data_IF_461667054962
#
_entry.id   IF_461667054962
#
_cell.length_a   1.000
_cell.length_b   1.000
_cell.length_c   1.000
_cell.angle_alpha   90.00
_cell.angle_beta   90.00
_cell.angle_gamma   90.00
#
_symmetry.space_group_name_H-M   'P 1'
#
loop_
_entity.id
_entity.type
_entity.pdbx_description
1 polymer ?
#
# COMPACT_ATOMS: atom_id res chain seq x y z
N UNK A 1 -46.80 89.15 70.39
CA UNK A 1 -48.07 89.68 71.12
C UNK A 1 -48.72 88.19 71.19
N UNK A 2 -48.87 87.84 72.41
CA UNK A 2 -50.29 86.72 72.71
C UNK A 2 -50.22 85.62 72.67
N UNK A 3 -49.57 84.71 73.55
CA UNK A 3 -49.99 84.11 74.82
C UNK A 3 -51.50 83.28 74.25
N UNK A 4 -51.74 82.22 74.93
CA UNK A 4 -51.78 81.08 75.62
C UNK A 4 -52.09 79.79 75.67
N UNK A 5 -51.59 78.91 76.02
CA UNK A 5 -51.89 77.86 77.39
C UNK A 5 -53.22 77.22 76.91
N UNK A 6 -52.97 76.26 77.68
CA UNK A 6 -52.77 74.97 78.41
C UNK A 6 -53.63 73.64 78.62
N UNK A 7 -52.83 72.25 78.64
CA UNK A 7 -53.66 71.43 79.21
C UNK A 7 -52.62 70.25 79.62
N UNK A 8 -52.37 70.10 81.33
CA UNK A 8 -51.74 69.12 81.92
C UNK A 8 -52.92 68.02 81.88
N UNK A 9 -52.43 66.46 82.35
CA UNK A 9 -51.68 66.10 82.58
C UNK A 9 -52.17 64.76 82.69
N UNK A 10 -51.51 63.33 82.52
CA UNK A 10 -51.62 62.09 83.54
C UNK A 10 -51.20 61.31 82.88
N UNK A 11 -49.71 60.94 83.79
CA UNK A 11 -48.63 59.70 84.05
C UNK A 11 -49.49 58.27 83.81
N UNK A 12 -48.68 57.68 82.80
CA UNK A 12 -48.86 55.96 83.26
C UNK A 12 -47.56 55.03 82.38
N UNK A 13 -46.52 54.63 83.26
CA UNK A 13 -45.41 54.12 82.23
C UNK A 13 -45.65 52.94 81.79
N UNK A 14 -44.87 52.43 80.91
CA UNK A 14 -45.09 50.70 80.77
C UNK A 14 -43.19 51.20 79.97
N UNK A 15 -42.04 50.96 79.94
CA UNK A 15 -41.48 49.96 79.34
C UNK A 15 -40.65 49.77 78.03
N UNK A 16 -39.76 50.61 76.94
CA UNK A 16 -39.64 50.41 75.78
C UNK A 16 -37.76 50.62 75.72
N UNK A 17 -37.11 49.57 75.94
CA UNK A 17 -35.80 49.49 75.25
C UNK A 17 -34.99 50.16 74.33
N UNK A 18 -33.95 50.86 74.56
CA UNK A 18 -33.20 51.90 73.48
C UNK A 18 -33.21 51.31 72.07
N UNK A 19 -33.79 52.14 70.91
CA UNK A 19 -33.31 51.43 69.44
C UNK A 19 -32.00 51.19 69.01
N UNK A 20 -31.70 49.81 68.79
CA UNK A 20 -30.19 49.71 68.46
C UNK A 20 -30.32 50.09 66.70
N UNK A 21 -29.97 51.30 66.23
CA UNK A 21 -29.70 51.09 64.62
C UNK A 21 -28.99 50.36 64.30
N UNK A 22 -29.52 48.96 63.85
CA UNK A 22 -28.45 48.46 62.57
C UNK A 22 -28.81 49.21 61.55
N UNK A 23 -27.43 49.81 61.45
CA UNK A 23 -26.43 50.30 60.19
C UNK A 23 -26.72 48.66 59.41
N UNK A 24 -27.44 48.27 58.51
CA UNK A 24 -27.49 48.01 56.95
C UNK A 24 -27.05 48.40 56.24
N UNK A 25 -25.30 48.17 56.14
CA UNK A 25 -24.28 48.24 55.57
C UNK A 25 -25.06 47.59 54.54
N UNK A 26 -25.34 47.86 53.06
CA UNK A 26 -25.75 47.55 52.09
C UNK A 26 -24.50 47.20 51.94
N UNK A 27 -23.91 45.76 51.64
CA UNK A 27 -22.80 45.10 50.93
C UNK A 27 -23.25 45.50 49.82
N UNK A 28 -22.25 46.36 48.83
CA UNK A 28 -22.45 46.86 47.87
C UNK A 28 -22.76 45.41 46.84
N UNK A 29 -24.06 45.14 46.12
CA UNK A 29 -24.20 43.91 45.58
C UNK A 29 -23.00 44.15 44.25
N UNK A 30 -21.87 43.41 44.32
CA UNK A 30 -20.61 43.81 43.21
C UNK A 30 -21.47 43.53 42.08
N UNK A 31 -21.26 45.32 41.25
CA UNK A 31 -22.66 44.86 40.00
C UNK A 31 -21.93 43.58 38.89
N UNK A 32 -22.76 43.32 38.13
CA UNK A 32 -22.20 42.61 37.15
C UNK A 32 -21.87 43.52 36.36
N UNK A 33 -20.52 43.52 35.17
CA UNK A 33 -20.31 43.98 34.24
C UNK A 33 -21.00 43.91 32.94
N UNK A 34 -21.21 45.06 32.76
CA UNK A 34 -22.63 45.46 31.28
C UNK A 34 -22.22 44.64 29.99
N UNK A 35 -22.17 45.02 29.41
CA UNK A 35 -21.96 44.53 27.69
C UNK A 35 -20.41 44.32 27.24
N UNK A 36 -19.64 43.24 26.87
CA UNK A 36 -18.58 43.48 25.96
C UNK A 36 -18.02 44.32 25.47
N UNK A 37 -16.49 44.46 25.99
CA UNK A 37 -16.17 45.21 24.75
C UNK A 37 -16.06 45.30 23.55
N UNK A 38 -16.04 45.93 22.49
CA UNK A 38 -15.42 45.75 21.17
C UNK A 38 -14.16 45.95 20.78
N UNK A 39 -13.56 44.66 20.48
CA UNK A 39 -12.13 44.38 20.09
C UNK A 39 -11.85 45.00 19.08
N UNK A 40 -11.03 45.77 18.78
CA UNK A 40 -10.87 45.05 16.57
C UNK A 40 -10.23 43.84 16.29
N UNK A 41 -11.18 43.40 15.01
CA UNK A 41 -10.59 42.40 14.30
C UNK A 41 -10.84 40.93 15.49
N UNK A 42 -11.61 40.92 16.49
CA UNK A 42 -11.79 39.85 16.80
C UNK A 42 -13.30 40.07 17.83
N UNK A 43 -13.89 38.60 18.26
CA UNK A 43 -15.15 38.43 18.43
C UNK A 43 -15.07 37.58 20.28
N UNK A 44 -15.76 37.89 20.74
CA UNK A 44 -15.76 37.07 21.98
C UNK A 44 -15.96 35.59 21.53
N UNK A 45 -15.72 34.59 22.38
CA UNK A 45 -15.91 33.27 21.89
C UNK A 45 -17.24 32.66 22.10
N UNK A 46 -18.02 31.61 21.36
CA UNK A 46 -19.37 31.73 21.08
C UNK A 46 -20.08 31.29 22.46
N UNK A 47 -19.35 30.74 23.80
CA UNK A 47 -20.14 30.43 24.56
C UNK A 47 -21.08 31.71 25.46
N UNK A 48 -20.18 32.99 24.88
CA UNK A 48 -20.39 34.28 25.48
C UNK A 48 -20.60 35.08 24.82
N UNK A 49 -21.02 35.22 23.44
CA UNK A 49 -21.74 35.62 22.59
C UNK A 49 -23.17 35.89 22.48
N UNK A 50 -23.59 36.87 23.72
CA UNK A 50 -25.20 37.10 23.67
C UNK A 50 -25.90 37.38 24.95
N UNK A 51 -24.57 37.34 26.27
CA UNK A 51 -24.82 37.84 27.00
C UNK A 51 -24.91 39.36 27.40
N UNK A 52 -25.55 39.89 28.03
CA UNK A 52 -25.65 41.32 28.19
C UNK A 52 -25.34 41.93 29.93
N UNK A 53 -25.26 40.96 30.52
CA UNK A 53 -24.47 40.73 32.02
C UNK A 53 -23.73 39.91 32.83
N UNK A 54 -22.54 40.02 33.29
CA UNK A 54 -21.18 39.17 33.64
C UNK A 54 -21.24 39.13 34.88
N UNK A 55 -21.13 37.90 35.78
CA UNK A 55 -21.20 38.48 37.01
C UNK A 55 -19.51 38.34 37.13
N UNK A 56 -18.77 38.83 38.64
CA UNK A 56 -17.89 39.58 38.73
C UNK A 56 -16.69 38.47 38.66
N UNK A 57 -15.68 38.43 38.53
CA UNK A 57 -14.37 37.28 38.21
C UNK A 57 -14.99 36.41 37.37
N UNK A 58 -15.75 36.92 35.75
CA UNK A 58 -16.00 36.55 34.73
C UNK A 58 -14.51 36.63 33.85
N UNK A 59 -14.37 35.80 33.03
CA UNK A 59 -13.51 35.84 32.27
C UNK A 59 -13.90 35.57 30.90
N UNK A 60 -13.66 36.38 30.03
CA UNK A 60 -13.83 36.31 28.68
C UNK A 60 -12.86 36.19 27.62
N UNK A 61 -12.77 34.99 26.48
CA UNK A 61 -11.95 34.96 25.86
C UNK A 61 -12.27 35.42 24.42
N UNK A 62 -11.55 36.19 24.07
CA UNK A 62 -11.78 36.65 22.92
C UNK A 62 -10.68 35.80 21.41
N UNK A 63 -12.08 35.79 20.28
CA UNK A 63 -10.99 34.77 19.23
C UNK A 63 -10.50 35.56 17.70
N UNK A 64 -9.84 36.11 17.37
CA UNK A 64 -9.45 36.51 16.32
C UNK A 64 -10.85 36.38 15.36
N UNK A 65 -10.58 37.29 14.17
CA UNK A 65 -11.54 36.89 13.02
C UNK A 65 -10.55 36.52 12.20
N UNK A 66 -11.43 35.81 10.67
CA UNK A 66 -11.30 34.86 10.07
C UNK A 66 -9.68 36.07 9.13
N UNK A 67 -8.40 35.35 9.17
CA UNK A 67 -7.46 35.93 8.28
C UNK A 67 -6.33 36.66 9.78
N UNK A 68 -7.29 36.65 10.65
CA UNK A 68 -6.26 36.90 11.51
C UNK A 68 -5.78 36.54 12.78
N UNK A 69 -4.51 36.28 13.33
CA UNK A 69 -3.86 35.66 14.30
C UNK A 69 -3.50 36.38 15.42
N UNK A 70 -3.60 36.09 16.41
CA UNK A 70 -3.17 36.33 17.61
C UNK A 70 -1.84 36.80 17.62
N UNK A 71 -1.16 37.97 18.04
CA UNK A 71 0.18 38.45 18.26
C UNK A 71 0.50 37.64 19.80
N UNK A 72 1.80 37.08 19.69
CA UNK A 72 2.02 36.60 20.52
C UNK A 72 2.24 37.18 22.00
N UNK A 73 2.32 36.76 23.26
CA UNK A 73 2.41 37.83 24.25
C UNK A 73 1.55 39.07 24.72
N UNK A 74 0.61 39.05 23.64
CA UNK A 74 -0.63 39.74 23.84
C UNK A 74 -1.55 39.21 24.78
N UNK A 75 -2.33 39.92 25.76
CA UNK A 75 -3.71 39.25 25.90
C UNK A 75 -4.99 39.05 25.39
N UNK A 76 -5.86 38.08 25.53
CA UNK A 76 -7.20 37.95 24.12
C UNK A 76 -8.10 37.86 25.20
N UNK A 77 -8.22 37.95 26.78
CA UNK A 77 -9.15 37.59 27.28
C UNK A 77 -9.40 38.74 28.45
N UNK A 78 -10.70 39.14 29.05
CA UNK A 78 -11.17 40.31 29.82
C UNK A 78 -11.45 39.72 31.00
N UNK A 79 -11.11 40.31 32.13
CA UNK A 79 -11.81 40.12 33.35
C UNK A 79 -13.12 40.97 34.25
N UNK A 80 -14.19 41.05 34.33
CA UNK A 80 -15.00 41.26 35.09
C UNK A 80 -14.70 41.78 36.44
N UNK A 81 -14.35 42.79 36.87
CA UNK A 81 -13.58 43.56 38.25
C UNK A 81 -14.57 44.58 38.70
N UNK A 82 -14.94 44.13 40.03
CA UNK A 82 -15.91 45.69 40.36
C UNK A 82 -16.67 46.55 39.46
N UNK A 83 -17.46 45.46 38.51
CA UNK A 83 -18.25 46.26 38.00
C UNK A 83 -17.78 46.43 36.38
N UNK A 84 -16.72 46.71 36.22
CA UNK A 84 -15.45 46.88 34.85
C UNK A 84 -15.11 46.12 34.25
N UNK A 85 -14.59 46.35 33.13
CA UNK A 85 -14.09 45.52 31.97
C UNK A 85 -12.19 45.63 32.76
N UNK A 86 -11.13 44.68 32.51
CA UNK A 86 -9.94 44.91 32.42
C UNK A 86 -9.43 45.38 31.17
N UNK A 87 -8.43 46.16 31.15
CA UNK A 87 -7.93 46.95 30.12
C UNK A 87 -7.79 45.90 28.61
N UNK A 88 -8.13 46.09 27.11
CA UNK A 88 -7.55 45.46 26.13
C UNK A 88 -7.35 46.12 25.07
N UNK A 89 -6.04 45.17 24.75
CA UNK A 89 -5.63 46.27 23.77
C UNK A 89 -5.48 45.36 22.19
N UNK A 90 -5.55 45.86 21.31
CA UNK A 90 -5.27 45.64 19.91
C UNK A 90 -4.09 44.20 19.89
N UNK A 91 -4.92 42.52 19.59
CA UNK A 91 -4.31 42.13 20.09
C UNK A 91 -3.79 41.02 18.96
N UNK A 92 -5.02 41.04 17.65
CA UNK A 92 -5.11 40.47 16.22
C UNK A 92 -4.14 41.33 15.32
N UNK A 93 -3.56 40.55 14.63
CA UNK A 93 -3.18 41.11 13.05
C UNK A 93 -2.83 40.34 12.45
N UNK A 94 -2.73 40.52 10.78
CA UNK A 94 -2.79 39.95 9.82
C UNK A 94 -1.80 38.64 9.90
N UNK A 95 -1.93 37.94 9.11
CA UNK A 95 -1.17 37.00 9.36
C UNK A 95 -1.10 35.78 8.02
N UNK A 96 -0.05 35.27 7.80
CA UNK A 96 -0.22 33.79 6.59
C UNK A 96 -0.67 32.66 7.87
N UNK A 97 -1.20 31.78 6.82
CA UNK A 97 -1.32 30.44 7.67
C UNK A 97 -0.14 30.00 8.21
N UNK A 98 0.20 28.66 8.52
CA UNK A 98 0.44 27.87 8.91
C UNK A 98 1.70 27.39 7.57
N UNK A 99 3.05 27.41 7.68
CA UNK A 99 3.87 27.29 6.16
C UNK A 99 3.35 25.76 5.29
N UNK A 100 3.16 25.42 4.47
CA UNK A 100 2.71 24.83 3.71
C UNK A 100 3.54 22.89 4.04
N UNK A 101 2.99 22.00 3.86
CA UNK A 101 3.95 21.15 4.21
C UNK A 101 4.67 20.10 2.51
N UNK A 102 5.98 20.24 2.28
CA UNK A 102 6.35 19.62 0.79
C UNK A 102 6.59 18.66 0.73
N UNK A 103 6.34 18.07 0.11
CA UNK A 103 6.58 16.34 0.28
C UNK A 103 8.32 15.76 -0.17
N UNK A 104 8.95 16.89 -0.41
CA UNK A 104 10.60 16.84 -0.37
C UNK A 104 11.16 17.93 0.60
N UNK A 105 10.49 18.98 1.14
CA UNK A 105 11.49 19.31 2.68
C UNK A 105 10.72 19.31 3.86
N UNK A 106 11.28 19.84 4.35
CA UNK A 106 10.62 20.12 6.29
C UNK A 106 10.87 21.80 6.45
N UNK A 107 10.18 22.07 7.40
CA UNK A 107 10.44 23.45 7.67
C UNK A 107 10.94 23.34 8.90
N UNK A 108 12.53 24.11 9.13
CA UNK A 108 13.46 24.27 10.30
C UNK A 108 12.43 24.12 11.29
N UNK A 109 13.36 23.85 12.36
CA UNK A 109 12.59 23.64 13.93
C UNK A 109 12.33 25.22 14.73
N UNK A 110 13.08 26.33 14.02
CA UNK A 110 12.65 27.62 14.25
C UNK A 110 11.81 28.07 14.35
N UNK A 111 10.55 27.40 13.25
CA UNK A 111 9.41 27.98 12.59
C UNK A 111 8.24 27.07 12.93
N UNK A 112 8.56 25.56 13.52
CA UNK A 112 7.42 24.97 13.72
C UNK A 112 6.79 25.09 14.86
N UNK A 113 7.22 25.20 16.14
CA UNK A 113 6.31 26.08 17.00
C UNK A 113 5.62 26.86 17.23
N UNK A 114 5.90 28.13 15.57
CA UNK A 114 5.01 28.99 15.39
C UNK A 114 3.81 29.15 14.61
N UNK A 115 2.85 29.83 15.14
CA UNK A 115 1.30 30.24 14.67
C UNK A 115 1.54 31.57 14.46
N UNK A 116 2.01 32.62 14.15
CA UNK A 116 1.70 33.90 13.95
C UNK A 116 2.60 34.33 13.32
N UNK A 117 2.17 34.54 11.93
CA UNK A 117 3.77 34.73 10.29
C UNK A 117 3.10 36.31 9.79
N UNK A 118 3.26 37.00 10.58
CA UNK A 118 3.07 38.86 9.80
C UNK A 118 3.83 38.81 8.36
N UNK A 119 3.23 39.73 7.65
CA UNK A 119 3.56 40.12 6.16
C UNK A 119 5.19 40.05 6.12
N UNK A 120 5.63 39.88 4.99
CA UNK A 120 7.55 39.78 4.90
C UNK A 120 7.89 39.17 6.24
N UNK A 121 7.11 38.00 6.60
CA UNK A 121 7.83 36.83 7.16
C UNK A 121 8.72 36.24 6.24
N UNK A 122 9.68 35.70 6.56
CA UNK A 122 10.67 34.85 5.24
C UNK A 122 10.97 33.57 6.25
N UNK A 123 10.50 32.42 5.88
CA UNK A 123 10.83 30.74 6.53
C UNK A 123 11.60 30.03 6.05
N UNK A 124 12.01 29.25 6.61
CA UNK A 124 13.49 28.42 5.87
C UNK A 124 13.12 26.95 5.57
N UNK A 125 13.06 26.01 5.09
CA UNK A 125 13.15 24.62 5.14
C UNK A 125 14.38 23.75 4.55
N UNK A 126 14.27 23.04 4.88
CA UNK A 126 15.50 21.95 5.03
C UNK A 126 15.24 20.85 4.34
N UNK A 127 16.10 19.71 3.58
CA UNK A 127 15.67 19.18 2.47
C UNK A 127 15.21 17.53 3.91
N UNK A 128 14.23 17.13 3.63
CA UNK A 128 13.82 15.68 3.91
C UNK A 128 14.81 14.46 4.05
N UNK A 129 14.75 13.73 5.20
CA UNK A 129 15.07 12.37 5.46
C UNK A 129 15.48 11.49 4.07
N UNK A 130 16.42 11.09 2.97
CA UNK A 130 16.27 10.65 1.99
C UNK A 130 16.31 11.67 0.62
N UNK A 131 16.20 12.66 1.00
CA UNK A 131 16.31 13.86 0.10
C UNK A 131 17.85 14.88 -0.34
N UNK A 132 18.03 15.71 -0.95
CA UNK A 132 19.65 16.70 -0.99
C UNK A 132 19.22 17.70 -1.70
N UNK A 133 20.44 18.68 -1.65
CA UNK A 133 19.69 19.67 -1.98
C UNK A 133 20.49 19.39 -3.62
N UNK A 134 19.50 20.12 -4.16
CA UNK A 134 19.87 20.16 -6.07
C UNK A 134 20.70 21.44 -5.99
N UNK A 135 21.28 20.68 -7.64
CA UNK A 135 22.71 21.84 -7.96
C UNK A 135 21.90 22.26 -9.55
N UNK A 136 21.64 23.34 -9.81
CA UNK A 136 22.52 24.71 -9.18
C UNK A 136 21.92 24.71 -7.38
N UNK A 137 22.32 25.35 -6.23
CA UNK A 137 21.63 25.21 -5.14
C UNK A 137 20.62 26.80 -5.34
N UNK A 138 19.25 26.11 -4.73
CA UNK A 138 18.16 26.78 -5.17
C UNK A 138 17.72 27.23 -3.51
N UNK A 139 17.09 28.34 -3.32
CA UNK A 139 16.25 28.87 -2.07
C UNK A 139 15.35 27.97 -1.49
N UNK A 140 15.93 27.28 -0.86
CA UNK A 140 14.53 26.39 0.43
C UNK A 140 13.74 27.81 1.38
N UNK A 141 13.59 29.10 1.21
CA UNK A 141 12.97 29.70 1.25
C UNK A 141 11.16 30.49 1.00
N UNK A 142 10.52 30.42 1.79
CA UNK A 142 9.52 31.32 1.37
C UNK A 142 8.66 32.32 2.06
N UNK A 143 8.16 33.27 1.62
CA UNK A 143 7.73 34.61 2.14
C UNK A 143 6.51 35.08 2.08
N UNK A 144 5.66 35.08 3.39
CA UNK A 144 4.52 35.44 3.47
C UNK A 144 4.37 37.05 3.08
N UNK A 145 3.33 36.90 1.42
CA UNK A 145 3.21 38.28 1.01
C UNK A 145 1.70 39.14 1.93
N UNK A 146 1.64 40.29 0.76
CA UNK A 146 0.63 41.36 1.19
C UNK A 146 -0.74 39.91 1.29
N UNK A 147 -1.25 39.37 0.21
CA UNK A 147 -2.27 39.25 0.27
C UNK A 147 -2.62 37.84 1.36
N UNK A 148 -1.80 37.27 2.65
CA UNK A 148 -1.72 36.64 3.20
C UNK A 148 -1.25 35.01 2.86
N UNK A 149 -0.65 35.27 1.63
CA UNK A 149 -0.27 33.51 0.87
C UNK A 149 0.87 33.72 1.27
N UNK A 150 1.78 32.34 0.61
CA UNK A 150 2.97 32.02 1.21
C UNK A 150 3.68 31.92 -0.29
N UNK A 151 4.68 32.84 -0.76
CA UNK A 151 5.35 32.37 -2.22
C UNK A 151 5.67 31.31 -2.35
N UNK A 152 5.57 31.01 -4.36
CA UNK A 152 5.72 29.54 -4.52
C UNK A 152 6.73 28.63 -3.67
N UNK A 153 6.95 27.79 -3.31
CA UNK A 153 8.18 27.24 -2.90
C UNK A 153 8.67 26.54 -4.04
N UNK A 154 10.16 26.72 -4.26
CA UNK A 154 11.21 26.15 -5.30
C UNK A 154 11.67 24.48 -4.70
N UNK A 155 11.53 24.00 -6.08
CA UNK A 155 12.11 22.37 -6.25
C UNK A 155 13.29 22.31 -5.60
N UNK A 156 13.83 23.04 -4.33
CA UNK A 156 15.23 22.84 -4.21
C UNK A 156 16.19 21.62 -3.75
N UNK A 157 15.37 20.61 -3.31
CA UNK A 157 15.29 19.37 -2.80
C UNK A 157 14.98 18.39 -3.94
N UNK A 158 16.21 17.16 -4.28
CA UNK A 158 15.55 16.00 -5.02
C UNK A 158 16.18 14.63 -4.19
N UNK A 159 15.33 13.70 -4.78
CA UNK A 159 15.68 12.24 -4.10
C UNK A 159 17.17 11.85 -4.24
N UNK A 160 17.81 11.55 -3.36
CA UNK A 160 18.75 10.72 -2.97
C UNK A 160 18.55 9.17 -4.20
N UNK A 161 19.80 8.93 -4.54
CA UNK A 161 19.88 7.72 -5.66
C UNK A 161 20.50 6.76 -4.76
N UNK A 162 20.05 5.58 -4.74
CA UNK A 162 20.87 4.61 -3.97
C UNK A 162 21.85 3.77 -5.06
N UNK A 163 22.50 3.35 -4.31
CA UNK A 163 23.85 2.76 -4.87
C UNK A 163 23.37 2.09 -6.24
N UNK A 164 24.28 2.06 -7.15
CA UNK A 164 24.53 1.41 -8.40
C UNK A 164 24.58 -0.27 -7.86
N UNK A 165 23.33 -0.89 -8.14
CA UNK A 165 23.21 -2.50 -7.55
C UNK A 165 24.21 -3.30 -8.14
N UNK A 166 24.86 -2.85 -9.48
CA UNK A 166 26.41 -3.86 -9.78
C UNK A 166 25.51 -4.76 -10.78
N UNK A 167 26.36 -5.83 -11.09
CA UNK A 167 25.83 -7.01 -12.21
C UNK A 167 25.69 -8.18 -11.19
N UNK A 168 24.74 -8.81 -11.87
CA UNK A 168 23.88 -9.89 -11.04
C UNK A 168 24.71 -10.96 -12.11
N UNK A 169 25.49 -11.92 -11.25
CA UNK A 169 26.20 -13.16 -12.45
C UNK A 169 25.33 -14.09 -12.45
N UNK A 170 25.30 -14.22 -14.40
CA UNK A 170 24.30 -15.92 -14.96
C UNK A 170 23.09 -14.72 -14.51
N UNK A 171 22.35 -13.87 -14.39
CA UNK A 171 21.33 -13.10 -14.57
C UNK A 171 21.22 -11.82 -15.04
N UNK A 172 20.08 -11.17 -14.56
CA UNK A 172 19.71 -9.81 -15.26
C UNK A 172 18.76 -9.07 -13.95
N UNK A 173 19.18 -7.60 -13.85
CA UNK A 173 18.76 -6.30 -13.21
C UNK A 173 18.29 -5.80 -13.90
N UNK A 174 16.14 -6.10 -13.76
CA UNK A 174 15.75 -5.10 -14.56
C UNK A 174 15.43 -3.99 -13.32
N UNK A 175 15.74 -3.00 -14.06
CA UNK A 175 15.87 -1.23 -13.38
C UNK A 175 14.19 -0.64 -14.11
N UNK A 176 13.18 -0.44 -13.59
CA UNK A 176 11.94 0.09 -13.69
C UNK A 176 11.88 1.30 -14.24
N UNK A 177 12.25 2.53 -13.43
CA UNK A 177 11.89 3.57 -13.59
C UNK A 177 13.36 4.65 -13.73
N UNK A 178 14.00 4.38 -12.41
CA UNK A 178 15.18 5.19 -11.78
C UNK A 178 15.79 4.16 -10.88
N UNK A 179 16.84 4.86 -9.83
CA UNK A 179 17.29 4.32 -8.49
C UNK A 179 16.88 5.45 -7.78
N UNK A 180 16.30 6.26 -7.71
CA UNK A 180 15.57 6.76 -6.44
C UNK A 180 15.11 6.52 -5.54
N UNK A 181 15.32 7.22 -4.43
CA UNK A 181 14.28 6.54 -3.31
C UNK A 181 12.80 6.17 -3.80
N UNK A 182 12.65 5.10 -3.09
CA UNK A 182 11.37 4.78 -3.63
C UNK A 182 10.93 3.77 -5.17
N UNK A 183 12.32 3.86 -5.71
CA UNK A 183 12.27 3.04 -6.68
C UNK A 183 12.17 1.87 -6.35
N UNK A 184 11.69 0.61 -7.52
CA UNK A 184 12.03 -1.02 -7.03
C UNK A 184 12.55 -1.70 -8.31
N UNK A 185 13.97 -2.96 -7.83
CA UNK A 185 14.56 -3.17 -9.09
C UNK A 185 14.03 -4.78 -8.97
N UNK A 186 14.07 -5.37 -9.90
CA UNK A 186 13.94 -7.35 -10.09
C UNK A 186 15.02 -7.64 -10.24
N UNK A 187 15.02 -9.01 -10.08
CA UNK A 187 16.06 -9.80 -10.53
C UNK A 187 15.73 -11.25 -11.19
N UNK A 188 16.46 -11.67 -11.72
CA UNK A 188 16.01 -12.46 -12.90
C UNK A 188 17.39 -13.63 -13.28
N UNK A 189 17.17 -14.43 -13.19
CA UNK A 189 18.17 -15.52 -13.70
C UNK A 189 18.25 -16.18 -14.98
N UNK A 190 19.45 -16.27 -15.47
CA UNK A 190 19.41 -16.92 -17.10
C UNK A 190 18.94 -18.20 -17.05
N UNK A 191 18.60 -18.68 -18.38
CA UNK A 191 17.71 -19.76 -18.74
C UNK A 191 18.80 -20.55 -18.17
N UNK A 192 19.02 -21.72 -17.62
CA UNK A 192 19.69 -23.02 -17.00
C UNK A 192 19.72 -22.46 -14.97
N UNK A 193 19.30 -21.42 -14.80
CA UNK A 193 19.64 -21.18 -13.52
C UNK A 193 18.48 -20.85 -12.97
N UNK A 194 18.55 -21.01 -11.39
CA UNK A 194 17.42 -20.47 -10.38
C UNK A 194 18.24 -19.54 -9.65
N UNK A 195 17.04 -18.62 -9.18
CA UNK A 195 16.94 -17.17 -7.83
C UNK A 195 17.23 -17.89 -6.72
N UNK A 196 18.35 -17.60 -5.76
CA UNK A 196 18.31 -17.90 -4.65
C UNK A 196 18.44 -16.89 -4.02
N UNK A 197 17.10 -15.76 -3.39
CA UNK A 197 17.35 -14.67 -2.68
C UNK A 197 16.19 -13.83 -3.20
N UNK A 198 15.94 -12.72 -2.67
CA UNK A 198 14.83 -11.53 -3.16
C UNK A 198 14.69 -11.41 -4.41
N UNK A 199 13.62 -11.95 -4.59
CA UNK A 199 13.37 -11.40 -6.36
C UNK A 199 13.68 -10.21 -6.83
N UNK A 200 13.08 -9.12 -5.85
CA UNK A 200 13.52 -7.94 -5.93
C UNK A 200 13.34 -6.69 -4.94
N UNK A 201 14.31 -5.68 -4.97
CA UNK A 201 14.52 -4.48 -4.19
C UNK A 201 14.09 -3.31 -4.63
N UNK A 202 13.42 -3.10 -3.10
CA UNK A 202 13.83 -1.47 -3.35
C UNK A 202 14.33 -0.33 -2.59
N UNK A 203 14.52 0.98 -3.29
CA UNK A 203 15.58 1.60 -2.81
C UNK A 203 15.00 2.35 -1.56
N UNK A 204 15.43 2.84 0.20
CA UNK A 204 14.42 3.28 1.20
C UNK A 204 15.47 3.60 1.80
N UNK A 205 14.96 4.99 3.09
CA UNK A 205 16.27 5.20 3.93
C UNK A 205 16.74 4.62 4.72
N UNK A 206 18.35 4.50 4.71
CA UNK A 206 18.77 3.58 5.59
C UNK A 206 19.62 4.66 6.80
N UNK A 207 19.21 5.31 7.68
CA UNK A 207 19.70 6.06 8.71
C UNK A 207 19.70 7.71 7.67
N UNK A 208 20.87 8.05 7.97
CA UNK A 208 21.06 9.35 6.52
C UNK A 208 21.51 9.22 5.47
N UNK A 209 21.62 7.96 4.53
CA UNK A 209 21.62 7.53 3.56
C UNK A 209 20.40 6.86 3.23
N UNK A 210 20.51 6.64 1.69
CA UNK A 210 19.47 5.64 0.74
C UNK A 210 19.99 4.36 0.45
N UNK A 211 19.42 2.82 0.62
CA UNK A 211 19.92 2.17 0.37
C UNK A 211 18.82 1.22 -0.11
N UNK A 212 19.37 0.10 -0.57
CA UNK A 212 18.64 -1.09 -1.35
C UNK A 212 18.14 -1.87 0.06
N UNK A 213 16.61 -2.52 0.29
CA UNK A 213 15.96 -3.01 1.20
C UNK A 213 16.66 -4.70 1.22
N UNK A 214 17.11 -4.97 0.30
CA UNK A 214 17.59 -6.11 -0.19
C UNK A 214 19.34 -6.35 -0.67
N UNK A 215 20.28 -7.28 -0.48
CA UNK A 215 21.38 -7.54 -1.26
C UNK A 215 21.08 -8.22 -2.80
N UNK A 216 21.89 -8.36 -3.05
CA UNK A 216 21.75 -8.95 -4.74
C UNK A 216 21.38 -10.77 -4.61
N UNK A 217 20.67 -11.36 -5.09
CA UNK A 217 20.45 -12.71 -4.98
C UNK A 217 21.84 -13.37 -5.83
N UNK A 218 21.68 -14.57 -5.87
CA UNK A 218 22.83 -15.50 -6.09
C UNK A 218 21.97 -16.83 -7.26
N UNK A 219 22.33 -16.39 -9.07
CA UNK A 219 21.51 -17.06 -9.56
C UNK A 219 22.55 -18.51 -9.80
N UNK A 220 22.00 -19.98 -9.07
CA UNK A 220 22.75 -20.99 -8.92
C UNK A 220 22.19 -22.06 -10.07
N UNK A 221 23.53 -22.65 -10.90
CA UNK A 221 23.38 -23.89 -12.03
C UNK A 221 22.39 -24.55 -11.48
N UNK A 222 21.28 -24.87 -12.50
CA UNK A 222 20.23 -26.50 -12.53
C UNK A 222 21.06 -27.39 -13.17
N UNK A 223 20.87 -28.36 -12.31
CA UNK A 223 21.90 -29.32 -12.58
C UNK A 223 20.99 -30.78 -12.86
N UNK A 224 20.48 -31.46 -13.99
CA UNK A 224 20.25 -32.58 -13.78
C UNK A 224 20.30 -33.52 -13.20
N UNK A 225 19.71 -34.90 -12.65
CA UNK A 225 19.98 -36.08 -12.29
C UNK A 225 21.11 -36.84 -13.12
N UNK A 226 22.16 -37.86 -12.24
CA UNK A 226 22.59 -38.80 -13.09
C UNK A 226 21.57 -39.07 -13.92
N UNK A 227 22.21 -39.19 -15.46
CA UNK A 227 21.22 -40.24 -16.47
C UNK A 227 21.14 -41.40 -16.11
N UNK A 228 19.90 -42.15 -16.43
CA UNK A 228 19.66 -43.37 -15.92
C UNK A 228 20.61 -44.54 -17.15
N UNK A 229 20.96 -45.22 -16.23
CA UNK A 229 22.05 -46.60 -17.01
C UNK A 229 21.12 -47.39 -17.77
N UNK A 230 21.37 -47.91 -19.12
CA UNK A 230 20.54 -49.22 -19.75
C UNK A 230 21.76 -50.33 -19.28
N UNK A 231 20.51 -51.47 -19.85
CA UNK A 231 21.12 -52.69 -19.82
C UNK A 231 21.53 -53.17 -20.99
N UNK A 232 22.36 -53.74 -21.35
CA UNK A 232 23.29 -54.00 -22.81
C UNK A 232 23.57 -52.74 -23.50
N UNK A 233 23.80 -51.75 -23.02
CA UNK A 233 24.45 -50.24 -23.37
C UNK A 233 25.40 -49.22 -22.41
N UNK A 234 25.63 -48.18 -23.06
CA UNK A 234 26.59 -47.69 -22.43
C UNK A 234 25.88 -46.13 -22.49
N UNK A 235 26.31 -45.40 -21.47
CA UNK A 235 26.42 -43.80 -22.28
C UNK A 235 27.97 -43.34 -22.43
N UNK A 236 27.94 -42.90 -23.82
CA UNK A 236 29.24 -42.69 -24.77
C UNK A 236 30.26 -41.09 -24.25
N UNK A 237 29.39 -40.46 -23.40
CA UNK A 237 29.86 -38.87 -23.06
C UNK A 237 29.66 -38.68 -21.89
N UNK A 238 30.18 -39.43 -21.03
CA UNK A 238 29.66 -39.33 -19.67
C UNK A 238 30.33 -38.21 -19.04
N UNK A 239 30.00 -37.52 -18.44
CA UNK A 239 30.38 -35.96 -17.21
C UNK A 239 30.73 -36.30 -15.95
N UNK A 240 31.12 -35.55 -15.18
CA UNK A 240 30.84 -35.37 -13.70
C UNK A 240 29.25 -34.65 -13.33
N UNK A 241 28.72 -34.07 -14.24
CA UNK A 241 27.95 -33.13 -13.81
C UNK A 241 27.42 -32.76 -15.17
N UNK A 242 25.51 -32.91 -15.29
CA UNK A 242 24.92 -32.73 -16.75
C UNK A 242 24.11 -30.86 -16.33
N UNK A 243 24.58 -29.77 -16.71
CA UNK A 243 24.05 -28.73 -16.62
C UNK A 243 22.82 -28.37 -17.69
N UNK A 244 22.12 -27.68 -17.91
CA UNK A 244 20.93 -26.95 -18.76
C UNK A 244 21.63 -27.17 -19.99
N UNK A 245 20.91 -27.74 -21.00
CA UNK A 245 21.43 -28.21 -22.35
C UNK A 245 22.15 -29.05 -22.75
N UNK A 246 23.58 -29.43 -21.43
CA UNK A 246 24.25 -30.70 -21.59
C UNK A 246 23.47 -31.93 -22.85
N UNK A 247 23.68 -32.75 -23.55
CA UNK A 247 23.31 -33.71 -24.08
C UNK A 247 24.11 -35.31 -23.52
N UNK A 248 23.74 -36.02 -23.58
CA UNK A 248 24.23 -37.65 -23.35
C UNK A 248 23.71 -38.42 -24.39
N UNK A 249 24.49 -39.35 -25.10
CA UNK A 249 24.36 -40.24 -25.68
C UNK A 249 24.63 -41.78 -25.34
N UNK A 250 23.71 -42.50 -25.73
CA UNK A 250 23.39 -44.14 -25.76
C UNK A 250 24.05 -45.11 -26.31
N UNK A 251 25.09 -45.91 -26.76
CA UNK A 251 24.97 -46.80 -27.47
C UNK A 251 25.12 -48.04 -26.47
N UNK A 252 24.29 -49.34 -27.86
CA UNK A 252 24.23 -50.69 -27.21
C UNK A 252 25.64 -51.08 -27.72
N UNK A 253 25.73 -52.69 -26.14
CA UNK A 253 26.65 -53.59 -26.89
C UNK A 253 26.42 -53.92 -28.01
N UNK A 254 27.80 -54.81 -28.66
CA UNK A 254 27.77 -54.86 -29.37
C UNK A 254 26.29 -56.79 -29.23
N UNK A 255 25.98 -56.54 -30.34
CA UNK A 255 24.53 -57.80 -30.61
C UNK A 255 23.06 -57.15 -30.56
N UNK A 256 23.56 -56.19 -30.16
CA UNK A 256 22.09 -55.37 -29.64
C UNK A 256 22.07 -53.92 -30.60
N UNK A 257 20.42 -53.67 -30.45
CA UNK A 257 20.20 -52.60 -31.45
C UNK A 257 19.14 -51.87 -30.18
N UNK A 258 19.76 -50.41 -30.59
CA UNK A 258 18.70 -49.46 -29.66
C UNK A 258 17.33 -49.28 -30.22
N UNK A 259 16.59 -49.42 -29.23
CA UNK A 259 15.27 -48.76 -29.93
C UNK A 259 15.21 -47.55 -28.77
N UNK A 260 14.43 -46.53 -29.19
CA UNK A 260 14.34 -45.27 -28.47
C UNK A 260 14.98 -44.25 -29.13
N UNK A 261 15.21 -42.65 -28.19
CA UNK A 261 16.13 -41.85 -29.07
C UNK A 261 17.38 -42.59 -28.13
N UNK A 262 18.47 -42.00 -29.56
CA UNK A 262 19.81 -42.20 -28.96
C UNK A 262 20.60 -41.29 -27.75
N UNK A 263 19.66 -40.19 -28.03
CA UNK A 263 20.62 -38.93 -26.96
C UNK A 263 19.62 -38.28 -26.24
N UNK A 264 19.62 -37.85 -25.42
CA UNK A 264 18.68 -37.08 -24.12
C UNK A 264 19.06 -35.65 -23.91
N UNK A 265 18.63 -34.34 -23.75
CA UNK A 265 19.37 -33.76 -23.65
C UNK A 265 18.37 -32.73 -22.22
N UNK A 266 19.07 -32.58 -21.04
CA UNK A 266 19.49 -31.48 -19.95
C UNK A 266 18.15 -30.30 -20.06
N UNK A 267 16.92 -30.63 -19.65
CA UNK A 267 15.69 -29.26 -19.87
C UNK A 267 15.40 -29.02 -18.35
N UNK A 268 15.37 -27.91 -18.36
CA UNK A 268 14.68 -27.36 -16.80
C UNK A 268 13.01 -26.57 -17.32
N UNK A 269 12.49 -27.31 -16.38
CA UNK A 269 10.77 -27.22 -15.65
C UNK A 269 10.95 -27.06 -14.10
N UNK A 270 9.94 -25.45 -14.11
CA UNK A 270 10.30 -24.96 -12.77
C UNK A 270 11.55 -24.66 -11.55
N UNK A 271 12.43 -24.57 -12.10
CA UNK A 271 13.80 -24.68 -11.65
C UNK A 271 14.32 -25.27 -11.04
N UNK A 272 13.54 -27.38 -12.00
CA UNK A 272 14.08 -28.26 -11.64
C UNK A 272 14.78 -28.90 -12.79
N UNK A 273 15.96 -29.32 -12.74
CA UNK A 273 16.31 -30.42 -14.23
C UNK A 273 15.97 -31.59 -14.18
N UNK A 274 15.79 -31.91 -15.68
CA UNK A 274 14.76 -32.78 -15.96
C UNK A 274 15.58 -33.54 -17.28
N UNK A 275 15.42 -34.70 -17.34
CA UNK A 275 15.42 -34.97 -18.80
C UNK A 275 14.58 -35.20 -20.23
N UNK A 276 14.97 -34.48 -21.27
CA UNK A 276 14.07 -34.37 -22.22
C UNK A 276 13.38 -35.31 -22.33
N UNK A 277 13.74 -36.56 -22.58
CA UNK A 277 12.99 -38.17 -22.74
C UNK A 277 13.45 -39.23 -21.83
N UNK A 278 12.94 -40.31 -21.68
CA UNK A 278 13.05 -41.67 -21.36
C UNK A 278 14.35 -42.22 -21.70
N UNK A 279 15.24 -42.94 -21.18
CA UNK A 279 16.18 -43.51 -21.53
C UNK A 279 16.11 -44.73 -23.08
N UNK A 280 17.15 -44.77 -23.58
CA UNK A 280 16.01 -45.85 -24.87
C UNK A 280 16.95 -47.26 -24.14
N UNK A 281 16.17 -48.54 -24.55
CA UNK A 281 16.36 -49.66 -24.86
C UNK A 281 17.49 -50.42 -26.00
N UNK A 282 17.89 -51.49 -25.42
CA UNK A 282 19.16 -52.48 -26.16
C UNK A 282 18.36 -53.55 -26.56
N UNK A 283 17.78 -53.99 -27.48
CA UNK A 283 17.08 -55.38 -27.96
C UNK A 283 17.99 -56.01 -28.62
N UNK A 284 18.05 -57.66 -28.80
CA UNK A 284 18.83 -58.73 -29.29
C UNK A 284 18.49 -58.19 -31.05
N UNK A 285 19.32 -57.93 -31.87
CA UNK A 285 19.22 -58.04 -33.31
C UNK A 285 18.25 -59.59 -33.76
N UNK A 286 16.84 -59.39 -33.82
CA UNK A 286 16.40 -60.19 -34.50
C UNK A 286 17.01 -60.83 -35.95
N UNK A 287 17.22 -62.04 -35.97
CA UNK A 287 17.28 -62.83 -37.06
C UNK A 287 16.47 -62.70 -38.25
N UNK A 288 16.71 -62.22 -39.67
CA UNK A 288 16.31 -62.08 -40.65
C UNK A 288 15.09 -62.51 -40.98
N UNK A 289 14.06 -61.91 -40.57
CA UNK A 289 12.45 -62.76 -40.99
C UNK A 289 12.52 -63.22 -42.43
N UNK A 290 12.73 -64.55 -42.98
CA UNK A 290 12.81 -64.69 -44.74
C UNK A 290 11.09 -64.71 -44.57
N UNK A 291 10.67 -63.85 -45.77
CA UNK A 291 9.58 -63.76 -45.95
C UNK A 291 9.04 -65.02 -46.75
N UNK A 292 8.03 -65.59 -46.60
CA UNK A 292 7.80 -66.67 -46.52
C UNK A 292 7.65 -66.86 -48.45
N UNK A 293 8.25 -67.89 -49.00
CA UNK A 293 8.62 -67.82 -50.77
C UNK A 293 6.76 -68.19 -51.12
N UNK A 294 6.38 -67.46 -52.05
CA UNK A 294 5.21 -67.59 -52.77
C UNK A 294 5.01 -69.07 -53.45
N UNK A 295 4.01 -69.40 -53.04
CA UNK A 295 4.41 -71.42 -54.02
C UNK A 295 4.29 -71.19 -55.51
N UNK A 296 5.13 -71.40 -56.09
CA UNK A 296 4.80 -71.03 -58.01
C UNK A 296 4.08 -72.59 -57.87
N UNK A 297 2.85 -72.42 -58.54
CA UNK A 297 2.02 -73.51 -59.44
C UNK A 297 1.81 -73.32 -60.41
N UNK A 298 2.28 -73.93 -61.20
CA UNK A 298 2.16 -74.07 -63.11
C UNK A 298 0.63 -73.95 -63.88
N UNK A 299 0.28 -73.32 -64.38
CA UNK A 299 -1.11 -73.00 -65.16
C UNK A 299 -1.54 -74.73 -65.97
N UNK A 300 -2.26 -75.47 -65.90
CA UNK A 300 -3.20 -75.92 -66.76
C UNK A 300 -4.69 -75.99 -66.65
N UNK A 301 -5.53 -75.82 -67.19
CA UNK A 301 -6.96 -75.53 -67.38
C UNK A 301 -8.25 -76.37 -67.55
N UNK A 302 -9.31 -75.73 -66.88
CA UNK A 302 -10.71 -76.44 -67.08
C UNK A 302 -11.53 -75.48 -65.72
N UNK A 303 -12.37 -75.05 -66.34
CA UNK A 303 -14.23 -74.92 -66.56
C UNK A 303 -14.95 -74.62 -65.26
N UNK A 304 -15.32 -73.99 -65.12
CA UNK A 304 -16.64 -73.14 -64.49
C UNK A 304 -17.43 -74.72 -63.55
N UNK A 305 -18.01 -74.30 -62.29
CA UNK A 305 -19.57 -74.04 -62.12
C UNK A 305 -19.52 -73.16 -60.62
N UNK A 306 -20.39 -72.21 -60.38
CA UNK A 306 -21.40 -71.75 -59.43
C UNK A 306 -21.46 -72.76 -58.65
N UNK A 307 -21.90 -71.98 -56.87
CA UNK A 307 -22.91 -72.78 -56.44
C UNK A 307 -22.64 -71.37 -55.15
N UNK A 308 -23.76 -70.97 -54.81
CA UNK A 308 -24.00 -69.51 -53.91
C UNK A 308 -24.96 -69.59 -52.76
N UNK A 309 -24.43 -68.80 -51.93
CA UNK A 309 -25.60 -68.13 -50.51
C UNK A 309 -25.45 -69.13 -49.24
N UNK A 310 -25.18 -68.37 -48.21
CA UNK A 310 -25.62 -67.95 -47.29
C UNK A 310 -26.11 -69.27 -45.82
N UNK A 311 -25.65 -68.63 -44.51
CA UNK A 311 -26.21 -68.71 -43.32
C UNK A 311 -25.72 -69.83 -42.77
N UNK A 312 -25.25 -69.61 -41.13
CA UNK A 312 -26.46 -69.60 -40.41
C UNK A 312 -26.90 -68.88 -39.34
N UNK A 313 -27.57 -68.80 -38.62
CA UNK A 313 -28.42 -67.89 -37.67
C UNK A 313 -28.26 -68.99 -36.18
N UNK A 314 -27.94 -68.01 -34.85
CA UNK A 314 -28.76 -67.94 -33.73
C UNK A 314 -28.03 -69.71 -32.79
N UNK A 315 -27.39 -70.03 -31.65
CA UNK A 315 -28.30 -69.59 -30.31
C UNK A 315 -27.32 -69.41 -29.24
N UNK A 316 -27.75 -68.37 -28.65
CA UNK A 316 -27.69 -68.43 -26.90
C UNK A 316 -26.82 -69.41 -25.78
N UNK A 317 -26.23 -69.64 -24.88
CA UNK A 317 -26.96 -69.68 -23.07
C UNK A 317 -25.79 -68.85 -22.33
N UNK A 318 -26.36 -68.13 -21.55
CA UNK A 318 -26.16 -67.79 -19.78
C UNK A 318 -25.14 -67.06 -19.59
N UNK A 319 -25.01 -66.41 -18.27
CA UNK A 319 -23.71 -65.51 -17.57
C UNK A 319 -23.59 -66.62 -16.60
N UNK A 320 -23.27 -65.92 -15.18
CA UNK A 320 -23.56 -64.33 -15.05
C UNK A 320 -22.64 -63.96 -14.17
N UNK A 321 -23.36 -62.41 -14.04
CA UNK A 321 -23.18 -61.39 -13.01
C UNK A 321 -21.62 -60.88 -12.47
N UNK A 322 -20.63 -60.42 -11.88
CA UNK A 322 -21.16 -58.36 -11.97
C UNK A 322 -19.97 -58.39 -10.72
N UNK A 323 -19.80 -56.94 -10.37
CA UNK A 323 -19.97 -55.53 -10.57
C UNK A 323 -18.52 -55.15 -10.48
N UNK A 324 -18.26 -53.83 -11.38
CA UNK A 324 -18.10 -52.61 -10.45
C UNK A 324 -17.75 -51.43 -11.58
N UNK A 325 -18.24 -50.42 -11.05
CA UNK A 325 -18.47 -49.45 -11.76
C UNK A 325 -17.91 -47.96 -12.35
N UNK A 326 -17.58 -47.57 -13.73
CA UNK A 326 -17.34 -46.33 -13.94
C UNK A 326 -18.33 -45.33 -14.96
N UNK A 327 -19.12 -44.26 -14.46
CA UNK A 327 -19.96 -43.46 -15.09
C UNK A 327 -19.61 -42.73 -15.82
N UNK A 328 -19.17 -42.73 -17.10
CA UNK A 328 -18.86 -41.49 -18.17
C UNK A 328 -20.86 -41.13 -18.69
N UNK A 329 -20.97 -39.76 -18.65
CA UNK A 329 -22.16 -39.45 -19.30
C UNK A 329 -21.31 -38.30 -20.39
N UNK A 330 -21.94 -38.52 -22.05
CA UNK A 330 -21.26 -37.44 -22.65
C UNK A 330 -22.84 -36.57 -22.98
N UNK A 331 -22.53 -35.35 -23.89
CA UNK A 331 -23.54 -34.79 -23.90
C UNK A 331 -22.88 -34.55 -25.54
N UNK A 332 -23.96 -34.71 -26.75
CA UNK A 332 -24.08 -34.47 -27.85
C UNK A 332 -24.01 -32.73 -28.79
N UNK A 333 -23.27 -32.29 -30.16
CA UNK A 333 -23.51 -31.76 -30.70
C UNK A 333 -24.09 -32.08 -31.78
N UNK A 334 -25.20 -30.80 -32.12
CA UNK A 334 -25.63 -30.76 -34.12
C UNK A 334 -24.51 -29.57 -34.81
N UNK A 335 -24.30 -29.99 -35.88
CA UNK A 335 -23.81 -29.41 -37.08
C UNK A 335 -24.87 -28.74 -37.63
N UNK A 336 -25.36 -27.40 -38.68
CA UNK A 336 -24.01 -26.91 -39.60
C UNK A 336 -24.07 -25.72 -40.03
N UNK A 337 -23.29 -24.57 -40.35
CA UNK A 337 -23.42 -24.30 -41.75
C UNK A 337 -24.19 -23.55 -42.59
N UNK A 338 -23.81 -22.01 -42.81
CA UNK A 338 -23.55 -20.91 -43.76
C UNK A 338 -22.79 -19.65 -43.67
N UNK A 339 -22.25 -19.27 -44.47
CA UNK A 339 -21.70 -17.62 -44.75
C UNK A 339 -22.47 -17.04 -46.00
N UNK A 340 -22.19 -15.62 -46.20
CA UNK A 340 -21.66 -14.65 -46.05
C UNK A 340 -22.06 -13.52 -46.04
N UNK A 341 -20.69 -12.14 -45.58
CA UNK A 341 -20.44 -11.12 -46.31
C UNK A 341 -20.08 -10.24 -45.48
N UNK A 342 -19.14 -9.43 -46.66
CA UNK A 342 -18.19 -8.21 -46.47
C UNK A 342 -17.72 -7.36 -45.63
N UNK A 343 -16.02 -6.78 -45.83
CA UNK A 343 -15.38 -5.60 -45.30
C UNK A 343 -16.45 -4.40 -44.85
N UNK A 344 -16.07 -3.88 -43.94
CA UNK A 344 -15.37 -2.20 -44.26
C UNK A 344 -15.19 -1.78 -42.88
N UNK A 345 -13.72 -0.84 -42.94
CA UNK A 345 -13.09 -0.04 -42.06
C UNK A 345 -13.48 1.16 -41.26
N UNK A 346 -13.35 1.65 -40.44
CA UNK A 346 -12.88 2.95 -39.44
C UNK A 346 -14.03 3.49 -38.87
N UNK A 347 -13.46 4.53 -37.54
CA UNK A 347 -14.16 5.59 -36.84
C UNK A 347 -14.53 5.15 -35.49
N UNK A 348 -13.56 5.51 -34.44
CA UNK A 348 -13.79 6.77 -33.28
C UNK A 348 -14.89 8.08 -33.81
N UNK A 349 -15.82 7.76 -32.48
CA UNK A 349 -16.40 8.91 -32.29
C UNK A 349 -16.33 9.22 -30.55
N UNK A 350 -15.51 10.69 -30.75
CA UNK A 350 -15.80 11.16 -29.46
C UNK A 350 -17.32 11.66 -29.05
N UNK A 351 -17.66 11.84 -27.86
CA UNK A 351 -18.65 12.44 -27.39
C UNK A 351 -18.26 12.72 -25.54
N UNK A 352 -17.93 14.32 -25.93
CA UNK A 352 -17.98 14.72 -24.45
C UNK A 352 -19.65 15.20 -23.85
N UNK A 353 -19.20 14.76 -22.45
CA UNK A 353 -20.00 15.91 -21.51
C UNK A 353 -19.57 15.95 -20.07
N UNK A 354 -19.22 16.87 -19.32
CA UNK A 354 -18.89 17.26 -17.67
C UNK A 354 -19.54 16.79 -17.02
N UNK A 355 -18.94 16.67 -16.13
CA UNK A 355 -19.91 16.80 -14.60
C UNK A 355 -18.60 16.88 -13.15
N UNK A 356 -18.37 17.83 -12.38
CA UNK A 356 -17.48 18.02 -11.26
C UNK A 356 -17.97 16.59 -10.14
N UNK A 357 -17.20 16.28 -9.82
CA UNK A 357 -17.37 16.29 -7.69
C UNK A 357 -16.24 16.09 -7.46
N UNK A 358 -15.71 16.92 -6.38
CA UNK A 358 -14.55 17.07 -5.29
C UNK A 358 -14.76 15.59 -4.16
N UNK A 359 -13.50 15.59 -3.36
CA UNK A 359 -13.49 15.19 -2.54
C UNK A 359 -14.02 13.65 -1.95
N UNK A 360 -13.25 12.49 -1.30
CA UNK A 360 -13.40 12.13 -0.64
C UNK A 360 -12.10 10.68 -0.27
N UNK A 361 -10.72 11.38 0.17
CA UNK A 361 -9.54 10.15 0.64
C UNK A 361 -9.77 9.96 2.14
N UNK A 362 -10.36 8.94 2.23
CA UNK A 362 -10.61 8.27 3.29
C UNK A 362 -9.39 8.32 4.47
N UNK A 363 -9.44 8.84 5.78
CA UNK A 363 -8.52 8.91 6.69
C UNK A 363 -8.57 7.83 7.13
N UNK A 364 -7.48 6.56 7.17
CA UNK A 364 -7.40 5.34 8.43
C UNK A 364 -6.63 5.85 9.82
N UNK A 365 -7.83 5.40 10.47
CA UNK A 365 -6.95 6.06 11.95
C UNK A 365 -6.94 4.68 12.45
N UNK A 366 -6.01 4.22 12.83
CA UNK A 366 -5.48 2.82 13.59
C UNK A 366 -5.64 3.14 15.09
N UNK A 367 -6.99 2.20 15.43
CA UNK A 367 -7.55 2.21 16.75
C UNK A 367 -7.39 0.26 16.71
N UNK A 368 -6.87 -0.20 17.70
CA UNK A 368 -6.68 -1.65 18.36
C UNK A 368 -6.32 -1.40 19.63
N UNK A 369 -7.24 -1.52 20.70
CA UNK A 369 -6.87 -2.02 21.95
C UNK A 369 -7.35 -3.09 22.50
N UNK A 370 -6.99 -3.82 23.20
CA UNK A 370 -6.86 -5.03 24.08
C UNK A 370 -7.79 -5.69 24.06
N UNK A 371 -7.09 -7.05 24.48
CA UNK A 371 -7.26 -8.18 25.11
C UNK A 371 -6.95 -8.74 25.60
N UNK A 372 -7.50 -9.34 26.90
CA UNK A 372 -6.47 -9.41 28.25
C UNK A 372 -5.51 -10.65 27.89
N UNK A 373 -4.94 -10.99 29.20
CA UNK A 373 -4.87 -11.64 30.06
C UNK A 373 -3.66 -11.44 30.87
N UNK A 374 -3.44 -11.97 32.69
CA UNK A 374 -3.24 -11.59 33.53
C UNK A 374 -2.46 -12.82 33.83
N UNK A 375 -0.93 -12.65 34.03
CA UNK A 375 -0.16 -13.18 35.26
C UNK A 375 1.05 -13.46 34.76
N UNK A 376 1.77 -12.93 36.45
CA UNK A 376 2.84 -12.30 37.02
C UNK A 376 3.76 -14.22 36.70
N UNK A 377 4.80 -13.51 36.43
CA UNK A 377 6.01 -14.70 37.16
C UNK A 377 7.04 -13.52 37.61
N UNK A 378 7.49 -13.49 38.72
CA UNK A 378 9.06 -13.45 39.32
C UNK A 378 9.66 -12.56 38.93
N UNK A 379 10.41 -11.90 39.35
CA UNK A 379 11.46 -11.18 39.39
C UNK A 379 12.81 -12.35 39.68
N UNK A 380 13.92 -12.04 38.73
CA UNK A 380 15.20 -12.33 38.93
C UNK A 380 15.76 -11.26 38.94
N UNK A 381 16.73 -11.16 39.63
CA UNK A 381 18.41 -9.65 40.03
C UNK A 381 19.42 -11.17 39.46
N UNK A 382 19.80 -10.87 38.60
CA UNK A 382 21.04 -11.41 37.97
C UNK A 382 21.75 -9.77 38.66
N UNK A 383 23.34 -10.64 39.29
CA UNK A 383 24.20 -10.20 39.77
C UNK A 383 25.12 -8.88 39.52
#
# INVERSE_FOLDING_TARGET
>A
MKRGRPAALRCLLLLRAPALLLLLRAAAVQGDCGPLPVVPRAHPASASAGSTSFPENTTVLYTCDQGFVKIPGKPDAVVCISSRWTDIEEFCNRSCEVPPRLPYAILKSAYISKNYFPVDTVVEYECRPGYRKKYPIQSGKITCRDDLTWSTPAEFCEKKQCPNPGELVNGNINVTTDLLLGSQIFFSCDPGYRLTGEASAFCMIKGNAVGWSSSLPTCIKIICPEPPQIENGRIVNEEDTYEYRHVVTYECNKGFVLTGKSHISCIVRDDVGEWSDPPPTCRVKSPPVIPPQKPTTTSAPGTTTTLPTQKPTTVNTAGPEVPTTQRSTTVNVPAAGNRPDTRTTIKSTTASEEKDLASGYRTFLYANMRHMRTKNPMLYVIT
#
